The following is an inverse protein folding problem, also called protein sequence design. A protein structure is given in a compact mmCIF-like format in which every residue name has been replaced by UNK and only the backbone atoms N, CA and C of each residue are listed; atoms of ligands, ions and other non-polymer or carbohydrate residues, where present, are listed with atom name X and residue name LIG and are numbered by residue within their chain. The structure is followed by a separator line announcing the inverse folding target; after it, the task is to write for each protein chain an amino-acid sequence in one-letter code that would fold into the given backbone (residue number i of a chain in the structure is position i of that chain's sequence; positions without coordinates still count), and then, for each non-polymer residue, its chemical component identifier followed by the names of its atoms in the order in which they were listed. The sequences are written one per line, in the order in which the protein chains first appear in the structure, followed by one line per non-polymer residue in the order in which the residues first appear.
data_IF_296143032902
#
_entry.id   IF_296143032902
#
_cell.length_a   1.000
_cell.length_b   1.000
_cell.length_c   1.000
_cell.angle_alpha   90.00
_cell.angle_beta   90.00
_cell.angle_gamma   90.00
#
_symmetry.space_group_name_H-M   'P 1'
#
loop_
_entity.id
_entity.type
_entity.pdbx_description
1 polymer ?
#
# COMPACT_ATOMS: atom_id res chain seq x y z
N UNK A 1 20.52 8.06 14.31
CA UNK A 1 20.07 9.00 13.45
C UNK A 1 19.18 8.62 12.40
N UNK A 2 17.99 8.94 11.69
CA UNK A 2 17.98 7.83 10.79
C UNK A 2 17.55 8.90 9.64
N UNK A 3 18.40 8.86 8.46
CA UNK A 3 18.43 9.80 7.19
C UNK A 3 17.49 8.94 6.69
N UNK A 4 16.14 10.01 6.97
CA UNK A 4 15.26 10.19 6.33
C UNK A 4 15.45 10.77 4.90
N UNK A 5 15.22 9.65 3.97
CA UNK A 5 15.15 10.62 2.67
C UNK A 5 14.01 11.24 1.86
N UNK A 6 13.50 12.27 2.11
CA UNK A 6 12.29 12.21 1.58
C UNK A 6 12.40 12.44 0.14
N UNK A 7 11.05 12.00 -0.25
CA UNK A 7 10.42 12.26 -1.86
C UNK A 7 9.14 12.85 -2.15
N UNK A 8 9.66 14.05 -2.68
CA UNK A 8 8.23 14.42 -3.12
C UNK A 8 7.53 13.81 -4.30
N UNK A 9 6.03 13.65 -4.19
CA UNK A 9 5.45 12.98 -4.69
C UNK A 9 4.20 13.91 -4.95
N UNK A 10 3.95 14.05 -6.32
CA UNK A 10 2.48 14.56 -6.03
C UNK A 10 1.05 13.92 -5.29
N UNK A 11 0.76 14.37 -4.79
CA UNK A 11 -0.39 13.96 -3.65
C UNK A 11 -1.69 13.18 -4.71
N UNK A 12 -2.00 13.92 -5.63
CA UNK A 12 -3.18 13.24 -6.21
C UNK A 12 -2.68 11.74 -7.36
N UNK A 13 -1.26 11.98 -7.85
CA UNK A 13 -0.97 10.52 -8.81
C UNK A 13 -0.60 9.82 -6.87
N UNK A 14 -0.20 9.69 -6.10
CA UNK A 14 0.01 8.74 -5.00
C UNK A 14 -1.63 8.54 -4.88
N UNK A 15 -2.43 9.00 -4.43
CA UNK A 15 -3.95 8.49 -4.38
C UNK A 15 -4.52 8.05 -5.36
N UNK A 16 -4.14 8.03 -6.64
CA UNK A 16 -4.36 7.51 -7.60
C UNK A 16 -4.12 6.15 -7.77
N UNK A 17 -2.64 5.92 -7.42
CA UNK A 17 -2.28 4.17 -7.74
C UNK A 17 -2.80 3.59 -6.43
N UNK A 18 -3.24 4.22 -5.12
CA UNK A 18 -4.07 3.55 -4.14
C UNK A 18 -4.99 2.95 -4.33
N UNK A 19 -5.75 3.99 -5.12
CA UNK A 19 -7.45 3.85 -5.41
C UNK A 19 -7.35 2.87 -6.51
N UNK A 20 -6.50 2.92 -7.47
CA UNK A 20 -6.66 1.60 -8.43
C UNK A 20 -6.41 0.31 -8.31
N UNK A 21 -5.61 0.52 -7.27
CA UNK A 21 -5.14 -0.93 -6.62
C UNK A 21 -6.74 -1.25 -5.98
N UNK A 22 -6.47 -0.59 -5.05
CA UNK A 22 -8.04 -1.19 -4.23
C UNK A 22 -9.14 -1.48 -5.15
N UNK A 23 -9.61 -0.43 -5.95
CA UNK A 23 -10.79 -0.92 -7.27
C UNK A 23 -10.12 -2.47 -7.96
N UNK A 24 -8.80 -2.33 -8.51
CA UNK A 24 -8.32 -3.82 -9.30
C UNK A 24 -8.99 -5.25 -8.14
N UNK A 25 -8.08 -4.84 -7.19
CA UNK A 25 -8.71 -6.00 -5.77
C UNK A 25 -9.93 -6.32 -5.66
N UNK A 26 -10.61 -4.89 -5.66
CA UNK A 26 -11.96 -5.52 -5.91
C UNK A 26 -12.89 -6.41 -6.79
N UNK A 27 -12.68 -5.75 -7.87
CA UNK A 27 -12.94 -6.32 -9.44
C UNK A 27 -12.80 -7.47 -9.58
N UNK A 28 -11.17 -8.07 -9.29
CA UNK A 28 -10.68 -9.12 -8.53
C UNK A 28 -11.92 -10.05 -8.08
N UNK A 29 -11.82 -9.96 -7.11
CA UNK A 29 -12.71 -10.20 -5.92
C UNK A 29 -14.36 -10.86 -6.37
N UNK A 30 -15.01 -9.45 -6.65
CA UNK A 30 -16.46 -9.80 -7.40
C UNK A 30 -16.40 -10.57 -8.65
N UNK A 31 -15.71 -10.03 -9.29
CA UNK A 31 -15.69 -11.34 -10.30
C UNK A 31 -14.84 -12.05 -10.21
N UNK A 32 -14.21 -12.79 -9.72
CA UNK A 32 -13.52 -14.04 -9.02
C UNK A 32 -12.34 -13.91 -10.66
N UNK A 33 -11.94 -12.67 -10.57
CA UNK A 33 -10.67 -13.14 -12.06
C UNK A 33 -9.20 -13.00 -11.43
N UNK A 34 -8.65 -14.18 -11.39
CA UNK A 34 -7.22 -14.71 -10.83
C UNK A 34 -6.39 -13.77 -11.89
N UNK A 35 -6.92 -13.11 -12.86
CA UNK A 35 -5.85 -12.75 -13.62
C UNK A 35 -5.62 -11.25 -13.49
N UNK A 36 -6.37 -10.73 -13.16
CA UNK A 36 -6.74 -8.88 -12.05
C UNK A 36 -5.66 -9.14 -10.82
N UNK A 37 -5.56 -10.00 -10.05
CA UNK A 37 -5.25 -10.29 -8.80
C UNK A 37 -3.82 -10.19 -9.20
N UNK A 38 -3.35 -11.24 -10.73
CA UNK A 38 -1.74 -11.50 -10.73
C UNK A 38 -1.20 -9.91 -11.27
N UNK A 39 -1.95 -9.00 -12.18
CA UNK A 39 -2.03 -8.06 -12.47
C UNK A 39 -1.71 -6.94 -11.13
N UNK A 40 -2.20 -6.83 -10.03
CA UNK A 40 -2.17 -6.49 -9.16
C UNK A 40 -0.92 -6.27 -9.01
N UNK A 41 -0.18 -8.09 -8.49
CA UNK A 41 1.08 -8.09 -7.56
C UNK A 41 1.92 -7.85 -8.67
N UNK A 42 1.79 -7.97 -10.20
CA UNK A 42 3.05 -7.46 -11.18
C UNK A 42 2.91 -5.71 -10.69
N UNK A 43 1.82 -4.78 -10.87
CA UNK A 43 2.08 -3.55 -10.62
C UNK A 43 2.51 -3.52 -9.00
N UNK A 44 2.64 -4.18 -7.83
CA UNK A 44 3.41 -3.79 -6.71
C UNK A 44 4.48 -4.54 -6.53
N UNK A 45 5.05 -5.27 -7.24
CA UNK A 45 6.04 -6.01 -7.40
C UNK A 45 7.26 -4.82 -7.99
N UNK A 46 6.83 -4.46 -9.26
CA UNK A 46 7.86 -3.68 -9.60
C UNK A 46 7.35 -2.10 -9.23
N UNK A 47 6.62 -1.90 -8.56
CA UNK A 47 6.82 -0.81 -7.78
C UNK A 47 7.67 -1.15 -6.59
N UNK A 48 7.55 -2.12 -5.86
CA UNK A 48 8.72 -2.54 -4.80
C UNK A 48 9.79 -1.91 -5.17
N UNK A 49 10.57 -2.75 -6.52
CA UNK A 49 11.80 -3.21 -7.15
C UNK A 49 12.12 -1.69 -7.63
N UNK A 50 11.16 -0.80 -8.45
CA UNK A 50 11.67 0.43 -9.01
C UNK A 50 11.67 1.78 -8.10
N UNK A 51 10.69 1.45 -7.18
CA UNK A 51 10.64 2.54 -6.18
C UNK A 51 9.56 3.15 -6.89
N UNK A 52 8.89 4.44 -6.12
CA UNK A 52 7.75 5.00 -5.73
C UNK A 52 8.05 5.87 -7.44
N UNK A 53 9.02 6.73 -7.62
CA UNK A 53 9.57 7.70 -8.47
C UNK A 53 9.07 7.20 -9.87
N UNK A 54 9.31 5.59 -10.01
CA UNK A 54 9.14 5.36 -11.34
C UNK A 54 7.89 4.16 -11.28
N UNK A 55 6.94 4.26 -10.34
CA UNK A 55 6.10 3.00 -10.51
C UNK A 55 5.28 3.22 -11.60
N UNK A 56 4.68 2.23 -12.44
CA UNK A 56 4.31 1.87 -13.73
C UNK A 56 2.38 3.46 -13.54
N UNK A 57 1.87 3.05 -12.43
CA UNK A 57 0.62 3.81 -12.44
C UNK A 57 0.78 5.48 -12.47
N UNK A 58 1.86 5.82 -11.41
CA UNK A 58 2.42 7.01 -11.02
C UNK A 58 3.12 8.10 -12.98
N UNK A 59 3.51 7.29 -13.33
CA UNK A 59 4.14 7.64 -14.82
C UNK A 59 2.74 7.39 -16.11
N UNK A 60 1.75 6.24 -15.61
CA UNK A 60 0.26 6.58 -16.28
C UNK A 60 -0.27 7.76 -16.21
N UNK A 61 -0.58 8.43 -15.09
CA UNK A 61 -1.56 9.24 -14.10
C UNK A 61 -0.34 11.15 -14.77
N UNK A 62 0.84 10.50 -14.33
CA UNK A 62 1.62 11.87 -14.89
C UNK A 62 1.95 11.79 -16.45
N UNK A 63 1.77 11.23 -17.29
CA UNK A 63 1.67 11.53 -18.60
C UNK A 63 0.01 11.80 -19.31
N UNK A 64 -0.70 11.18 -18.46
CA UNK A 64 -2.58 11.33 -18.80
C UNK A 64 -2.44 12.87 -18.21
N UNK A 65 -2.50 12.71 -16.69
CA UNK A 65 -3.69 14.25 -16.06
C UNK A 65 -2.71 14.72 -15.50
N UNK A 66 -1.33 14.43 -15.23
CA UNK A 66 -0.39 15.26 -14.72
C UNK A 66 -0.14 16.65 -15.44
N UNK A 67 -0.19 16.59 -16.51
CA UNK A 67 -0.16 18.11 -17.84
C UNK A 67 -1.29 19.11 -17.37
N UNK A 68 -2.71 18.29 -16.90
CA UNK A 68 -3.36 19.70 -16.64
C UNK A 68 -3.22 20.25 -15.83
N UNK A 69 -2.94 19.82 -14.45
CA UNK A 69 -2.79 20.09 -12.81
C UNK A 69 -1.91 20.87 -12.18
N UNK A 70 -2.06 21.51 -11.55
CA UNK A 70 -0.75 22.15 -10.54
C UNK A 70 -0.99 21.32 -9.41
N UNK A 71 -0.32 20.16 -9.33
CA UNK A 71 -0.22 19.21 -8.42
C UNK A 71 0.75 19.58 -7.36
N UNK A 72 -0.27 19.62 -5.70
CA UNK A 72 0.54 20.08 -4.51
C UNK A 72 1.05 18.92 -4.25
N UNK A 73 2.08 18.88 -3.89
CA UNK A 73 3.67 17.96 -3.26
C UNK A 73 3.28 17.51 -1.93
N UNK A 74 3.73 16.23 -1.40
CA UNK A 74 3.72 15.63 -0.50
C UNK A 74 4.81 14.87 -0.26
N UNK A 75 5.80 15.59 0.68
CA UNK A 75 7.02 14.85 1.32
C UNK A 75 6.80 13.01 1.81
N UNK A 76 7.30 12.01 0.82
CA UNK A 76 6.66 10.77 1.79
C UNK A 76 8.24 10.17 1.65
N UNK A 77 8.22 9.11 2.75
CA UNK A 77 9.71 8.12 2.74
C UNK A 77 10.03 7.24 2.08
N UNK A 78 10.79 7.45 0.75
CA UNK A 78 11.06 6.66 -0.01
C UNK A 78 11.27 5.31 0.71
N UNK A 79 11.97 4.99 1.58
CA UNK A 79 12.24 2.71 2.13
C UNK A 79 10.55 3.05 2.86
N UNK A 80 9.85 3.77 3.27
CA UNK A 80 8.70 3.44 3.97
C UNK A 80 7.70 3.42 3.00
N UNK A 81 7.73 3.53 1.68
CA UNK A 81 6.57 3.82 0.43
C UNK A 81 7.26 1.87 -0.30
N UNK A 82 8.62 2.29 -0.29
CA UNK A 82 8.97 0.62 -0.71
C UNK A 82 9.23 -0.60 0.04
N UNK A 83 8.72 -0.46 1.47
CA UNK A 83 8.54 -1.17 2.08
C UNK A 83 6.50 -1.39 2.39
N UNK A 84 5.77 -0.50 2.00
CA UNK A 84 4.35 -0.77 2.15
C UNK A 84 3.87 -1.49 0.83
N UNK A 85 5.22 -0.92 -0.62
CA UNK A 85 4.64 -1.89 -1.87
C UNK A 85 4.83 -3.81 -1.77
N UNK A 86 5.86 -3.60 -1.16
CA UNK A 86 6.43 -5.01 -0.92
C UNK A 86 5.76 -5.70 0.38
N UNK A 87 5.31 -5.77 0.90
CA UNK A 87 4.40 -6.02 1.76
C UNK A 87 3.03 -6.22 1.29
N UNK A 88 2.61 -5.02 0.64
CA UNK A 88 1.70 -5.48 -0.09
C UNK A 88 1.51 -6.64 -1.51
N UNK A 89 2.61 -6.31 -2.10
CA UNK A 89 3.11 -7.75 -3.58
C UNK A 89 3.26 -9.27 -2.27
N UNK A 90 4.15 -9.07 -0.77
CA UNK A 90 3.93 -10.64 -0.50
C UNK A 90 2.46 -11.36 0.02
N UNK A 91 1.70 -9.84 0.56
CA UNK A 91 0.37 -10.29 0.92
C UNK A 91 -0.20 -10.71 -0.81
N UNK A 92 -0.03 -10.48 -1.61
CA UNK A 92 -0.80 -10.71 -2.65
C UNK A 92 -0.53 -11.61 -3.71
N UNK A 93 1.17 -12.24 -3.33
CA UNK A 93 1.67 -13.39 -3.70
C UNK A 93 0.99 -14.92 -2.93
N UNK A 94 1.14 -14.18 -1.39
CA UNK A 94 -0.09 -15.84 -0.66
C UNK A 94 -1.27 -15.80 -1.29
N UNK A 95 -2.19 -15.01 -1.52
CA UNK A 95 -3.34 -14.85 -2.27
C UNK A 95 -3.27 -15.77 -3.72
N UNK A 96 -2.47 -15.76 -4.46
CA UNK A 96 -1.82 -15.91 -5.36
C UNK A 96 -1.18 -17.53 -5.38
N UNK A 97 -0.92 -17.56 -4.34
CA UNK A 97 -0.34 -19.49 -4.02
C UNK A 97 -1.49 -20.22 -3.53
N UNK A 98 -2.29 -19.43 -2.67
CA UNK A 98 -3.51 -20.32 -2.20
C UNK A 98 -4.55 -20.31 -3.40
N UNK A 99 -4.88 -19.47 -4.22
CA UNK A 99 -6.07 -19.05 -5.28
C UNK A 99 -5.48 -20.68 -6.51
N UNK A 100 -3.95 -20.50 -6.65
CA UNK A 100 -3.29 -21.44 -8.01
C UNK A 100 -3.19 -22.95 -7.61
N UNK A 101 -2.91 -23.09 -6.09
CA UNK A 101 -1.87 -24.27 -5.75
C UNK A 101 -2.79 -25.19 -4.56
N UNK A 102 -3.28 -24.23 -3.62
CA UNK A 102 -3.63 -25.05 -2.44
C UNK A 102 -5.58 -24.62 -2.34
N UNK A 103 -5.96 -23.81 -2.35
CA UNK A 103 -7.36 -23.84 -2.23
C UNK A 103 -7.89 -22.30 -2.31
N UNK A 104 -8.74 -22.65 -3.39
CA UNK A 104 -8.99 -21.25 -4.31
C UNK A 104 -10.07 -20.71 -3.31
N UNK A 105 -11.20 -21.50 -2.38
CA UNK A 105 -12.11 -20.87 -1.35
C UNK A 105 -11.25 -20.13 -0.24
N UNK A 106 -10.17 -20.27 0.07
CA UNK A 106 -8.91 -20.09 0.78
C UNK A 106 -8.42 -18.52 0.60
N UNK A 107 -8.11 -18.72 -1.00
CA UNK A 107 -7.55 -17.37 -1.42
C UNK A 107 -8.51 -16.25 -1.83
N UNK A 108 -9.63 -16.65 -2.11
CA UNK A 108 -11.01 -16.11 -2.38
C UNK A 108 -10.99 -14.86 -1.15
N UNK A 109 -11.07 -16.05 0.26
CA UNK A 109 -11.52 -14.91 1.48
C UNK A 109 -10.21 -14.08 1.78
N UNK A 110 -8.77 -14.68 1.27
CA UNK A 110 -7.29 -13.92 1.66
C UNK A 110 -7.60 -12.51 1.15
N UNK A 111 -8.25 -12.60 -0.53
CA UNK A 111 -8.16 -11.47 -1.59
C UNK A 111 -9.39 -10.48 -1.11
N UNK A 112 -10.26 -11.35 -0.05
CA UNK A 112 -11.46 -9.93 0.10
C UNK A 112 -10.52 -9.20 1.46
N UNK A 113 -9.74 -9.76 2.68
CA UNK A 113 -8.97 -9.25 3.90
C UNK A 113 -8.08 -8.26 2.85
N UNK A 114 -7.17 -8.19 1.70
CA UNK A 114 -6.13 -8.02 1.21
C UNK A 114 -7.38 -6.55 0.79
N UNK A 115 -8.28 -6.83 -0.20
CA UNK A 115 -9.05 -5.72 -0.72
C UNK A 115 -9.33 -5.03 0.56
N UNK A 116 -10.15 -5.10 1.71
CA UNK A 116 -10.23 -3.99 2.85
C UNK A 116 -8.96 -3.52 2.95
N UNK A 117 -7.99 -4.25 3.48
CA UNK A 117 -7.01 -3.52 3.84
C UNK A 117 -5.92 -2.54 2.55
N UNK A 118 -6.29 -2.65 1.70
CA UNK A 118 -6.08 -2.12 0.37
C UNK A 118 -6.74 -0.72 0.21
N UNK A 119 -7.96 -0.89 0.91
CA UNK A 119 -9.29 0.21 0.78
C UNK A 119 -9.40 1.41 1.86
N UNK A 120 -9.12 0.62 3.07
CA UNK A 120 -8.39 1.46 4.34
C UNK A 120 -7.33 2.26 4.13
N UNK A 121 -6.28 1.33 3.33
CA UNK A 121 -5.21 2.18 2.98
C UNK A 121 -5.44 3.23 1.68
N UNK A 122 -6.31 3.36 0.97
CA UNK A 122 -7.18 4.57 -0.25
C UNK A 122 -7.49 5.40 0.44
N UNK A 123 -8.15 5.36 2.10
CA UNK A 123 -8.74 6.42 2.60
C UNK A 123 -7.44 7.52 3.86
N UNK A 124 -6.41 6.81 3.51
CA UNK A 124 -5.56 7.48 4.65
C UNK A 124 -4.60 7.12 5.57
N UNK A 125 -5.59 5.56 6.03
CA UNK A 125 -5.13 5.08 6.88
C UNK A 125 -3.65 3.61 6.34
N UNK A 126 -2.76 3.96 6.26
CA UNK A 126 -1.80 3.45 5.79
C UNK A 126 -1.00 2.91 7.09
N UNK A 127 -1.64 1.73 7.24
CA UNK A 127 -1.18 0.52 8.38
C UNK A 127 0.40 0.30 8.03
N UNK A 128 0.95 -0.06 6.95
CA UNK A 128 2.43 -0.70 6.57
C UNK A 128 3.12 0.63 7.34
N UNK A 129 2.50 1.73 6.53
CA UNK A 129 3.95 3.24 7.19
C UNK A 129 4.16 3.48 8.44
N UNK A 130 2.74 2.83 9.63
CA UNK A 130 2.68 3.15 11.07
C UNK A 130 3.69 1.73 11.27
N UNK A 131 3.20 0.04 10.86
CA UNK A 131 4.07 -0.39 11.12
C UNK A 131 5.75 -0.77 10.56
N UNK A 132 5.66 0.47 9.78
CA UNK A 132 7.02 0.32 9.57
C UNK A 132 7.85 1.47 10.40
N UNK A 133 7.59 2.36 10.96
CA UNK A 133 7.46 3.44 11.80
C UNK A 133 7.63 2.77 13.11
N UNK A 134 7.12 1.83 13.38
CA UNK A 134 7.00 0.76 14.79
C UNK A 134 8.36 0.04 14.91
N UNK A 135 8.38 -0.88 13.95
CA UNK A 135 9.53 -1.75 13.38
C UNK A 135 10.73 -0.76 13.23
N UNK A 136 10.76 0.71 13.68
CA UNK A 136 12.48 1.17 13.35
C UNK A 136 12.66 2.23 13.88
N UNK A 137 11.39 3.13 15.04
CA UNK A 137 11.34 3.26 16.35
C UNK A 137 11.42 2.53 17.58
N UNK A 138 12.44 2.30 18.26
CA UNK A 138 11.95 1.61 19.28
C UNK A 138 10.56 1.48 20.54
N UNK A 139 9.86 2.33 19.92
CA UNK A 139 8.90 3.69 20.91
C UNK A 139 7.08 3.03 20.26
N UNK A 140 7.41 2.07 19.38
CA UNK A 140 5.87 1.49 19.06
C UNK A 140 5.07 1.39 20.59
N UNK A 141 5.33 0.81 20.98
CA UNK A 141 4.94 0.66 22.60
C UNK A 141 4.73 1.94 23.76
N UNK A 142 4.97 2.91 23.50
CA UNK A 142 4.69 3.94 24.35
C UNK A 142 3.74 5.00 24.02
N UNK A 143 2.58 4.46 23.18
CA UNK A 143 1.44 5.21 22.51
C UNK A 143 0.78 4.60 23.81
N UNK A 144 0.86 3.00 24.28
CA UNK A 144 -0.09 2.41 25.76
C UNK A 144 0.42 2.92 27.18
N UNK A 145 1.51 3.69 27.07
CA UNK A 145 1.70 4.23 28.57
C UNK A 145 1.38 5.45 28.78
N UNK A 146 0.41 6.45 27.71
CA UNK A 146 0.42 7.85 27.96
C UNK A 146 -1.47 8.08 28.19
N UNK A 147 -2.00 6.65 28.61
CA UNK A 147 -3.72 6.41 29.09
C UNK A 147 -3.42 6.08 31.01
N UNK A 148 -2.43 5.57 31.16
CA UNK A 148 -2.49 5.25 32.60
C UNK A 148 -2.24 6.93 33.50
N UNK A 149 -1.95 7.65 33.27
CA UNK A 149 -1.64 8.67 33.61
C UNK A 149 -2.44 9.95 34.03
N UNK A 150 -3.57 9.54 33.93
CA UNK A 150 -4.83 10.28 33.82
C UNK A 150 -5.97 9.69 35.55
N UNK A 151 -5.87 8.37 36.28
CA UNK A 151 -6.30 8.20 37.17
C UNK A 151 -5.89 8.46 38.28
N UNK A 152 -4.46 8.88 38.52
CA UNK A 152 -4.37 9.20 40.02
C UNK A 152 -3.95 10.55 40.34
N UNK A 153 -5.19 11.03 40.74
CA UNK A 153 -5.49 12.32 41.15
C UNK A 153 -6.66 12.33 42.22
#
# INVERSE_FOLDING_TARGET
MRTVIPVTVPKASFNFCRITLAVIFWIGFIFRLKWLILLAFVILALSAVLGIQRAPLIMLYNITIGKLMHLKEEMLDKRGMRFAHSFGALLTLVCLLLLYFFNERLGWIFVFFVSLAKTAGALGFCSALKLYGCLTNDSCCTFLKKEQTKNVS
#
